data_IF_821443084111
#
_entry.id   IF_821443084111
#
_cell.length_a   1.000
_cell.length_b   1.000
_cell.length_c   1.000
_cell.angle_alpha   90.00
_cell.angle_beta   90.00
_cell.angle_gamma   90.00
#
_symmetry.space_group_name_H-M   'P 1'
#
loop_
_entity.id
_entity.type
_entity.pdbx_description
1 polymer ?
#
# COMPACT_ATOMS: atom_id res chain seq x y z
N UNK A 1 7.96 -1.93 1.59
CA UNK A 1 8.16 -2.68 2.97
C UNK A 1 6.76 -3.26 3.04
N UNK A 2 6.15 -4.35 3.23
CA UNK A 2 4.88 -5.24 4.04
C UNK A 2 5.31 -5.67 4.91
N UNK A 3 4.28 -5.87 6.07
CA UNK A 3 3.61 -6.55 6.98
C UNK A 3 2.36 -7.19 7.33
N UNK A 4 2.26 -8.28 7.64
CA UNK A 4 1.30 -8.79 7.90
C UNK A 4 1.26 -9.20 9.21
N UNK A 5 0.39 -8.74 10.31
CA UNK A 5 0.13 -9.19 12.10
C UNK A 5 -1.34 -9.81 12.23
N UNK A 6 -0.62 -11.45 12.38
CA UNK A 6 -1.86 -12.09 12.92
C UNK A 6 -2.66 -11.21 14.51
N UNK A 7 -4.18 -10.95 14.54
CA UNK A 7 -4.33 -10.64 15.90
C UNK A 7 -5.58 -11.92 16.57
N UNK A 8 -5.21 -12.32 17.44
CA UNK A 8 -6.02 -13.24 18.16
C UNK A 8 -7.50 -12.87 18.63
N UNK A 9 -8.14 -13.87 18.26
CA UNK A 9 -10.07 -13.03 18.20
C UNK A 9 -10.11 -12.10 17.52
N UNK A 10 -9.58 -10.84 16.29
CA UNK A 10 -10.30 -10.06 15.88
C UNK A 10 -10.16 -10.79 14.34
N UNK A 11 -10.69 -11.74 13.84
CA UNK A 11 -10.54 -12.19 12.17
C UNK A 11 -9.24 -12.01 11.77
N UNK A 12 -9.46 -11.33 10.55
CA UNK A 12 -8.10 -11.33 9.12
C UNK A 12 -6.83 -10.75 10.02
N UNK A 13 -6.53 -11.26 9.31
CA UNK A 13 -4.79 -10.35 9.79
C UNK A 13 -4.78 -9.31 9.44
N UNK A 14 -4.22 -8.16 10.26
CA UNK A 14 -3.87 -7.12 9.52
C UNK A 14 -3.04 -7.31 8.96
N UNK A 15 -2.64 -6.15 7.44
CA UNK A 15 -2.11 -5.97 6.60
C UNK A 15 -1.44 -4.44 6.23
N UNK A 16 -0.08 -3.94 6.22
CA UNK A 16 0.06 -2.77 5.94
C UNK A 16 1.69 -2.67 5.24
N UNK A 17 1.90 -1.44 4.49
CA UNK A 17 2.84 -1.34 3.50
C UNK A 17 2.90 0.15 3.49
N UNK A 18 4.62 -0.09 3.60
CA UNK A 18 5.00 1.18 3.33
C UNK A 18 6.32 1.37 2.31
N UNK A 19 6.20 2.62 1.01
CA UNK A 19 6.97 2.70 0.33
C UNK A 19 7.98 3.71 0.34
N UNK A 20 9.15 3.64 0.36
CA UNK A 20 10.25 4.80 0.53
C UNK A 20 10.87 5.14 -0.92
N UNK A 21 11.33 5.83 -1.01
CA UNK A 21 12.57 6.78 -1.94
C UNK A 21 13.62 7.28 -0.99
N UNK A 22 14.48 7.02 -1.07
CA UNK A 22 16.10 8.21 -0.61
C UNK A 22 15.51 8.19 0.79
N UNK A 23 14.71 7.56 1.46
CA UNK A 23 14.72 7.63 3.47
C UNK A 23 13.19 8.40 3.60
N UNK A 24 12.76 8.83 2.85
CA UNK A 24 11.15 9.63 2.67
C UNK A 24 10.22 8.28 1.99
N UNK A 25 9.35 8.61 3.04
CA UNK A 25 8.20 7.65 2.79
C UNK A 25 7.45 8.09 1.67
N UNK A 26 6.55 7.48 0.75
CA UNK A 26 6.05 7.89 -0.49
C UNK A 26 4.71 7.58 -0.50
N UNK A 27 4.65 6.62 -0.17
CA UNK A 27 3.36 5.40 -0.05
C UNK A 27 2.84 4.65 1.13
N UNK A 28 1.49 4.84 1.73
CA UNK A 28 1.06 3.88 2.77
C UNK A 28 -0.35 3.11 2.41
N UNK A 29 -0.46 1.82 2.87
CA UNK A 29 -1.65 1.32 2.59
C UNK A 29 -2.23 -0.05 4.30
N UNK A 30 -3.36 0.22 4.48
CA UNK A 30 -3.70 -0.19 5.44
C UNK A 30 -4.51 -0.23 5.47
N UNK A 31 -4.96 -2.26 5.84
CA UNK A 31 -6.23 -3.27 5.72
C UNK A 31 -7.37 -2.62 6.53
N UNK A 32 -7.12 -2.34 7.88
CA UNK A 32 -7.96 -1.78 8.94
C UNK A 32 -7.78 -0.28 8.73
N UNK A 33 -7.72 0.49 8.13
CA UNK A 33 -8.35 1.56 7.52
C UNK A 33 -10.21 2.05 7.24
N UNK A 34 -10.45 3.06 7.77
CA UNK A 34 -12.00 2.61 7.58
C UNK A 34 -12.08 3.04 5.98
N UNK A 35 -11.14 3.26 5.35
CA UNK A 35 -11.24 3.17 3.83
C UNK A 35 -10.09 2.53 3.05
N UNK A 36 -9.42 1.27 3.04
CA UNK A 36 -8.23 1.07 2.72
C UNK A 36 -8.20 1.04 1.13
N UNK A 37 -6.75 2.02 1.34
CA UNK A 37 -6.73 2.69 -0.21
C UNK A 37 -5.18 3.02 0.03
N UNK A 38 -4.34 2.81 -1.55
CA UNK A 38 -2.78 3.64 -1.28
C UNK A 38 -3.20 5.20 -0.89
N UNK A 39 -2.80 5.48 -0.24
CA UNK A 39 -2.36 6.53 0.57
C UNK A 39 -1.31 7.20 0.09
N UNK A 40 -1.27 8.84 -0.76
CA UNK A 40 0.37 9.29 -1.04
C UNK A 40 0.50 9.92 0.54
N UNK A 41 2.14 9.75 0.92
CA UNK A 41 2.83 10.44 1.80
C UNK A 41 3.80 11.48 1.42
N UNK A 42 4.12 11.68 -0.13
CA UNK A 42 4.99 12.39 -0.67
C UNK A 42 3.99 13.64 -1.50
N UNK A 43 4.50 15.40 -1.68
CA UNK A 43 4.08 15.52 -2.82
C UNK A 43 4.21 15.20 -4.12
N UNK A 44 4.99 14.31 -4.61
CA UNK A 44 5.15 14.13 -6.26
C UNK A 44 4.49 12.51 -6.73
N UNK A 45 3.53 12.13 -5.42
CA UNK A 45 3.25 10.79 -5.37
C UNK A 45 1.58 11.13 -6.09
N UNK A 46 0.71 12.37 -6.07
CA UNK A 46 0.04 12.98 -5.80
C UNK A 46 -0.18 13.59 -7.76
N UNK A 47 1.41 14.34 -8.30
CA UNK A 47 1.68 14.07 -9.43
C UNK A 47 1.45 13.12 -10.67
N UNK A 48 1.94 12.02 -10.05
CA UNK A 48 1.77 10.67 -11.21
C UNK A 48 0.68 10.07 -11.56
N UNK A 49 -0.50 11.19 -11.21
CA UNK A 49 -2.04 10.80 -11.95
C UNK A 49 -2.63 10.16 -11.63
N UNK A 50 -3.68 9.48 -12.30
CA UNK A 50 -4.55 8.71 -11.85
C UNK A 50 -4.47 7.54 -11.33
N UNK A 51 -3.93 6.38 -12.37
CA UNK A 51 -3.56 4.78 -12.00
C UNK A 51 -3.51 4.41 -10.58
N UNK A 52 -2.85 5.57 -9.77
CA UNK A 52 -2.92 5.14 -8.40
C UNK A 52 -4.05 5.23 -7.69
N UNK A 53 -5.18 6.15 -8.14
CA UNK A 53 -6.14 6.59 -7.48
C UNK A 53 -7.59 5.60 -7.84
N UNK A 54 -7.46 4.60 -8.63
CA UNK A 54 -8.69 3.67 -8.82
C UNK A 54 -8.87 2.50 -9.27
N UNK A 55 -8.64 1.41 -8.64
CA UNK A 55 -9.11 -0.23 -9.02
C UNK A 55 -9.58 -0.62 -7.75
N UNK A 56 -10.79 -1.16 -7.58
CA UNK A 56 -11.18 -1.41 -6.66
C UNK A 56 -10.53 -3.26 -5.62
N UNK A 57 -11.28 -2.81 -4.49
CA UNK A 57 -10.92 -4.03 -3.13
C UNK A 57 -9.40 -4.74 -3.44
N UNK A 58 -8.56 -4.73 -3.05
CA UNK A 58 -7.10 -5.19 -2.81
C UNK A 58 -8.37 -6.91 -1.57
N UNK A 59 -8.42 -7.87 -3.08
CA UNK A 59 -8.54 -8.93 -2.31
C UNK A 59 -7.79 -9.16 -1.39
N UNK A 60 -7.45 -10.19 -0.56
CA UNK A 60 -5.80 -10.41 0.16
C UNK A 60 -5.37 -11.86 -0.76
N UNK A 61 -5.42 -12.46 -1.89
CA UNK A 61 -4.89 -12.99 -2.34
C UNK A 61 -4.51 -12.50 -3.91
N UNK A 62 -4.72 -10.97 -4.10
CA UNK A 62 -3.82 -10.05 -5.30
C UNK A 62 -2.97 -9.88 -4.61
N UNK A 63 -1.76 -10.61 -4.72
CA UNK A 63 -0.50 -10.35 -4.67
C UNK A 63 -0.02 -8.72 -5.53
N UNK A 64 0.80 -7.89 -4.70
CA UNK A 64 0.98 -6.80 -5.79
C UNK A 64 1.79 -7.72 -7.14
N UNK A 65 1.32 -6.90 -8.09
CA UNK A 65 1.55 -6.95 -8.93
C UNK A 65 3.43 -6.95 -8.98
N UNK A 66 4.11 -7.81 -9.01
CA UNK A 66 5.45 -7.85 -9.02
C UNK A 66 6.32 -7.14 -10.32
N UNK A 67 5.59 -5.98 -10.87
CA UNK A 67 6.09 -5.20 -11.98
C UNK A 67 5.20 -4.10 -11.71
N UNK A 68 5.91 -2.98 -10.82
CA UNK A 68 5.79 -1.17 -11.15
C UNK A 68 7.05 -0.66 -10.51
N UNK A 69 7.39 -1.16 -9.31
CA UNK A 69 8.30 -0.57 -8.56
C UNK A 69 10.02 -0.89 -8.65
N UNK A 70 10.15 -2.41 -9.25
CA UNK A 70 11.46 -2.16 -9.48
C UNK A 70 12.01 -1.57 -10.11
N UNK A 71 12.05 -0.92 -10.26
CA UNK A 71 13.05 0.20 -11.09
C UNK A 71 13.48 1.37 -10.71
N UNK A 72 13.19 1.50 -9.82
CA UNK A 72 13.92 2.80 -8.90
C UNK A 72 14.93 2.28 -7.71
N UNK A 73 15.45 1.65 -8.01
CA UNK A 73 16.44 1.35 -6.95
C UNK A 73 18.42 1.52 -7.55
#
# INVERSE_FOLDING_TARGET
FSTTASRPGRGEPRYWEVGYVDDTQFLRFDSDAANPRMEPLAPWVEQEGPEFGGRGRPSATHRFPDRTYESLS
#
